data_IF_232092118818
#
_entry.id   IF_232092118818
#
_cell.length_a   1.000
_cell.length_b   1.000
_cell.length_c   1.000
_cell.angle_alpha   90.00
_cell.angle_beta   90.00
_cell.angle_gamma   90.00
#
_symmetry.space_group_name_H-M   'P 1'
#
loop_
_entity.id
_entity.type
_entity.pdbx_description
1 polymer ?
#
# COMPACT_ATOMS: atom_id res chain seq x y z
N UNK A 1 -2.25 -7.47 4.49
CA UNK A 1 -1.03 -6.29 3.66
C UNK A 1 -0.46 -6.11 5.20
N UNK A 2 -0.99 -5.69 6.02
CA UNK A 2 -0.64 -4.96 7.49
C UNK A 2 -0.71 -6.26 8.85
N UNK A 3 -1.59 -7.22 8.42
CA UNK A 3 -1.50 -8.32 9.15
C UNK A 3 -0.68 -9.36 8.84
N UNK A 4 -0.60 -9.09 7.20
CA UNK A 4 0.73 -10.45 6.15
C UNK A 4 2.27 -9.89 6.70
N UNK A 5 2.35 -8.67 7.37
CA UNK A 5 3.70 -8.19 7.23
C UNK A 5 4.03 -7.25 6.28
N UNK A 6 3.33 -7.12 5.22
CA UNK A 6 4.11 -6.68 3.66
C UNK A 6 3.86 -5.10 3.67
N UNK A 7 3.54 -4.70 4.95
CA UNK A 7 3.47 -3.20 5.26
C UNK A 7 3.52 -3.26 6.78
N UNK A 8 4.06 -2.35 7.10
CA UNK A 8 3.86 -2.21 8.81
C UNK A 8 3.39 -0.53 9.23
N UNK A 9 2.88 -0.80 10.45
CA UNK A 9 2.45 0.81 10.59
C UNK A 9 3.11 1.63 10.75
N UNK A 10 2.80 3.16 10.76
CA UNK A 10 4.15 4.48 10.21
C UNK A 10 4.99 4.27 9.00
N UNK A 11 4.42 3.85 8.50
CA UNK A 11 5.48 3.57 6.75
C UNK A 11 4.88 4.63 6.29
N UNK A 12 6.09 5.09 5.07
CA UNK A 12 5.17 6.30 3.91
C UNK A 12 4.71 5.89 2.74
N UNK A 13 3.79 6.03 2.43
CA UNK A 13 3.25 5.84 1.22
C UNK A 13 3.00 7.13 0.31
N UNK A 14 3.26 7.07 -0.69
CA UNK A 14 3.12 8.33 -1.92
C UNK A 14 2.57 7.94 -2.92
N UNK A 15 1.72 8.72 -3.13
CA UNK A 15 0.67 8.54 -4.55
C UNK A 15 1.53 8.45 -5.51
N UNK A 16 1.33 7.45 -6.41
CA UNK A 16 2.56 6.72 -7.96
C UNK A 16 2.30 8.34 -8.76
N UNK A 17 3.32 8.98 -9.10
CA UNK A 17 3.57 9.72 -9.87
C UNK A 17 3.61 11.16 -9.62
N UNK A 18 3.40 11.35 -7.79
CA UNK A 18 3.53 12.44 -7.15
C UNK A 18 4.14 12.82 -6.36
N UNK A 19 4.60 14.15 -5.90
CA UNK A 19 5.42 14.04 -4.81
C UNK A 19 4.59 13.97 -3.25
N UNK A 20 3.37 13.86 -3.47
CA UNK A 20 2.34 13.57 -2.36
C UNK A 20 2.74 12.64 -1.43
N UNK A 21 2.60 12.72 -0.04
CA UNK A 21 3.01 11.01 0.74
C UNK A 21 2.23 11.28 1.96
N UNK A 22 2.22 10.32 2.67
CA UNK A 22 1.68 10.19 3.84
C UNK A 22 2.28 8.94 4.99
N UNK A 23 1.73 8.94 6.01
CA UNK A 23 2.22 8.08 6.90
C UNK A 23 0.76 6.74 6.99
N UNK A 24 0.81 5.68 6.58
CA UNK A 24 -0.10 4.66 7.19
C UNK A 24 -0.58 4.27 7.94
N UNK A 25 -1.85 4.53 8.89
CA UNK A 25 -1.68 4.58 10.21
C UNK A 25 -1.93 2.30 10.69
N UNK A 26 -1.79 2.18 11.97
CA UNK A 26 -2.26 0.54 11.99
C UNK A 26 -3.81 -0.32 11.57
N UNK A 27 -4.13 1.04 11.54
CA UNK A 27 -5.93 0.22 10.62
C UNK A 27 -5.48 0.37 9.30
N UNK A 28 -4.74 0.61 8.87
CA UNK A 28 -4.95 1.11 7.20
C UNK A 28 -5.67 2.12 6.73
N UNK A 29 -5.92 3.01 7.85
CA UNK A 29 -5.81 4.30 7.29
C UNK A 29 -4.48 5.73 6.97
N UNK A 30 -5.03 6.83 6.31
CA UNK A 30 -3.83 7.76 6.66
C UNK A 30 -3.88 8.54 7.56
N UNK A 31 -2.53 8.88 7.85
CA UNK A 31 -2.26 10.46 8.52
C UNK A 31 -2.06 11.61 7.92
N UNK A 32 -3.05 12.05 7.66
CA UNK A 32 -3.19 13.63 6.96
C UNK A 32 -3.74 14.93 7.82
N UNK A 33 -1.99 15.59 7.89
CA UNK A 33 -1.90 16.65 8.39
C UNK A 33 -2.64 16.80 10.26
N UNK A 34 -2.74 15.54 10.64
CA UNK A 34 -2.55 15.27 12.28
C UNK A 34 -4.53 14.57 11.96
N UNK A 35 -4.76 14.62 11.13
CA UNK A 35 -6.34 13.79 11.04
C UNK A 35 -6.33 12.69 9.92
N UNK A 36 -7.06 11.63 10.64
CA UNK A 36 -7.16 10.52 9.84
C UNK A 36 -8.08 10.41 8.82
N UNK A 37 -7.53 10.07 7.64
CA UNK A 37 -8.15 9.76 6.46
C UNK A 37 -7.95 8.16 5.85
N UNK A 38 -9.12 7.66 5.02
CA UNK A 38 -8.72 6.74 4.09
C UNK A 38 -8.10 6.54 3.26
N UNK A 39 -7.31 5.72 2.20
CA UNK A 39 -6.10 5.90 1.29
C UNK A 39 -6.35 6.55 0.61
N UNK A 40 -8.09 5.54 0.10
CA UNK A 40 -8.69 5.63 -1.05
C UNK A 40 -9.86 7.51 -0.94
N UNK A 41 -9.77 8.33 0.04
CA UNK A 41 -10.22 9.74 -0.08
C UNK A 41 -8.90 10.17 -0.55
N UNK A 42 -7.87 9.83 0.32
CA UNK A 42 -6.83 10.90 0.31
C UNK A 42 -6.02 10.54 -0.96
N UNK A 43 -6.25 9.65 -1.83
CA UNK A 43 -5.45 9.45 -3.49
C UNK A 43 -6.67 9.91 -4.11
N UNK A 44 -8.14 10.45 -4.04
CA UNK A 44 -9.07 10.98 -4.76
C UNK A 44 -8.62 12.24 -4.83
N UNK A 45 -8.49 12.63 -3.85
CA UNK A 45 -8.27 14.28 -3.46
C UNK A 45 -6.53 14.71 -4.26
N UNK A 46 -5.97 13.94 -4.29
CA UNK A 46 -4.27 13.94 -5.04
C UNK A 46 -4.69 13.99 -6.40
N UNK A 47 -5.53 12.86 -6.71
CA UNK A 47 -5.43 13.06 -8.90
C UNK A 47 -6.52 13.39 -8.90
N UNK A 48 -7.36 14.68 -7.93
CA UNK A 48 -9.25 15.22 -8.35
C UNK A 48 -9.49 13.70 -9.27
N UNK A 49 -9.82 12.72 -8.53
CA UNK A 49 -10.46 11.80 -9.37
C UNK A 49 -11.73 11.41 -8.66
N UNK A 50 -13.07 10.76 -9.30
CA UNK A 50 -14.10 10.27 -8.77
C UNK A 50 -13.80 8.88 -8.24
N UNK A 51 -13.48 8.49 -9.00
CA UNK A 51 -12.36 7.11 -8.27
C UNK A 51 -11.48 6.27 -8.67
N UNK A 52 -10.52 5.80 -7.46
CA UNK A 52 -8.58 5.51 -8.07
C UNK A 52 -9.11 4.33 -7.66
N UNK A 53 -8.06 2.97 -7.86
CA UNK A 53 -7.41 2.07 -7.47
C UNK A 53 -6.35 2.39 -6.97
N UNK A 54 -6.67 2.22 -5.57
CA UNK A 54 -5.84 2.44 -4.06
C UNK A 54 -4.46 1.70 -4.57
N UNK A 55 -4.52 0.50 -4.81
CA UNK A 55 -3.35 -0.82 -4.83
C UNK A 55 -2.79 -0.09 -5.80
N UNK A 56 -2.86 0.15 -6.72
CA UNK A 56 -2.11 0.61 -8.09
C UNK A 56 -1.59 1.75 -7.98
N UNK A 57 -1.97 2.53 -6.90
CA UNK A 57 -1.56 4.16 -7.24
C UNK A 57 -0.83 4.54 -5.88
N UNK A 58 -0.54 3.50 -4.78
CA UNK A 58 -0.42 3.76 -3.40
C UNK A 58 1.01 2.90 -3.88
N UNK A 59 2.38 3.80 -3.74
CA UNK A 59 3.61 3.34 -3.22
C UNK A 59 4.40 3.44 -2.12
N UNK A 60 4.68 2.14 -1.84
CA UNK A 60 5.20 2.14 -0.32
C UNK A 60 6.88 2.72 -1.02
N UNK A 61 7.27 3.73 -0.14
CA UNK A 61 8.41 4.69 -0.06
C UNK A 61 9.63 3.41 0.34
N UNK A 62 9.74 3.32 0.82
CA UNK A 62 11.09 2.19 1.26
C UNK A 62 11.40 1.52 -0.03
N UNK A 63 10.45 0.35 -0.71
CA UNK A 63 10.65 -0.48 -1.59
C UNK A 63 10.37 0.27 -3.08
N UNK A 64 9.55 1.23 -3.01
CA UNK A 64 9.14 2.02 -4.42
C UNK A 64 8.21 1.49 -5.57
N UNK A 65 7.76 0.04 -4.70
CA UNK A 65 6.54 -1.15 -5.09
C UNK A 65 5.13 -0.54 -4.78
N UNK A 66 3.94 -0.52 -5.75
CA UNK A 66 2.76 -0.40 -5.67
C UNK A 66 2.66 -1.92 -4.29
N UNK A 67 1.02 -1.07 -3.62
CA UNK A 67 0.66 -2.34 -3.11
C UNK A 67 0.24 -3.83 -3.69
N UNK A 68 -0.11 -3.46 -5.05
CA UNK A 68 -0.49 -4.01 -6.06
C UNK A 68 0.67 -5.08 -6.38
N UNK A 69 1.98 -4.65 -6.79
CA UNK A 69 3.08 -5.11 -6.51
C UNK A 69 3.61 -6.35 -5.54
N UNK A 70 3.62 -5.60 -4.24
CA UNK A 70 4.06 -5.97 -3.00
C UNK A 70 3.04 -7.37 -2.98
N UNK A 71 1.37 -7.28 -3.14
CA UNK A 71 0.87 -8.07 -2.85
C UNK A 71 0.96 -9.36 -3.99
N UNK A 72 1.63 -9.03 -5.14
CA UNK A 72 1.37 -10.02 -6.35
C UNK A 72 2.71 -11.31 -5.85
N UNK A 73 3.78 -10.12 -5.33
CA UNK A 73 5.13 -10.76 -4.75
C UNK A 73 5.00 -12.17 -3.70
N UNK A 74 4.28 -11.39 -2.48
CA UNK A 74 3.35 -11.96 -1.59
C UNK A 74 2.67 -13.52 -1.94
N UNK A 75 2.13 -13.32 -2.73
CA UNK A 75 1.32 -14.40 -3.36
C UNK A 75 1.82 -15.09 -4.70
N UNK A 76 3.27 -14.82 -4.89
CA UNK A 76 4.04 -15.87 -5.91
C UNK A 76 5.21 -16.72 -4.60
N UNK A 77 5.60 -16.00 -3.55
CA UNK A 77 6.32 -16.50 -2.56
C UNK A 77 5.70 -17.73 -2.46
N UNK A 78 3.86 -17.46 -1.54
CA UNK A 78 3.21 -18.00 -0.26
C UNK A 78 3.59 -19.76 -2.19
N UNK A 79 3.04 -19.64 -3.30
CA UNK A 79 3.02 -20.86 -4.28
C UNK A 79 4.17 -21.19 -4.44
N UNK A 80 5.43 -21.08 -4.53
CA UNK A 80 7.05 -21.19 -3.89
C UNK A 80 7.10 -21.95 -2.37
N UNK A 81 6.84 -21.45 -1.74
CA UNK A 81 6.76 -21.74 -0.21
C UNK A 81 5.43 -23.45 -0.03
N UNK A 82 4.66 -23.46 -1.10
CA UNK A 82 3.54 -24.49 -0.96
C UNK A 82 3.94 -25.74 -2.03
N UNK A 83 4.75 -25.35 -3.23
CA UNK A 83 5.41 -26.17 -3.87
C UNK A 83 6.50 -27.29 -2.86
N UNK A 84 7.49 -26.24 -2.20
CA UNK A 84 8.40 -27.05 -1.78
C UNK A 84 8.34 -28.04 -0.50
N UNK A 85 6.92 -28.08 -0.02
CA UNK A 85 6.34 -29.07 1.18
C UNK A 85 5.95 -29.91 0.36
N UNK A 86 5.63 -30.40 -1.08
CA UNK A 86 5.09 -31.34 -1.50
C UNK A 86 6.19 -31.71 -2.73
N UNK A 87 7.45 -32.26 -2.42
CA UNK A 87 8.66 -33.36 -3.33
C UNK A 87 9.11 -34.10 -2.25
#
# INVERSE_FOLDING_TARGET
>A
MLEWGVLKACEVIVAKGKEDSRVLLSNGNMQVNGIEQSMQKWLKEVFDWSSVQTYAFAVHQETGKTLSQSREEYMERGKEEEAVVIE
#
